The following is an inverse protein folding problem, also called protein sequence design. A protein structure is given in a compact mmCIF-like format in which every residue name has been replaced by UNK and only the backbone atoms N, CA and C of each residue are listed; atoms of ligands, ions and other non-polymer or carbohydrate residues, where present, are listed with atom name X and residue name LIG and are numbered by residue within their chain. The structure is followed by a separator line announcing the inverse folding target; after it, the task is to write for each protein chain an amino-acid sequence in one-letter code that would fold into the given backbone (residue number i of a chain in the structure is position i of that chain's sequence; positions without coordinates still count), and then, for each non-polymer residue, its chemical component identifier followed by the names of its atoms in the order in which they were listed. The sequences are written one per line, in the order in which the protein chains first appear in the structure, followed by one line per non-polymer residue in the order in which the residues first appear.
data_IF_201433057767
#
_entry.id   IF_201433057767
#
_cell.length_a   1.000
_cell.length_b   1.000
_cell.length_c   1.000
_cell.angle_alpha   90.00
_cell.angle_beta   90.00
_cell.angle_gamma   90.00
#
_symmetry.space_group_name_H-M   'P 1'
#
loop_
_entity.id
_entity.type
_entity.pdbx_description
1 polymer ?
#
# COMPACT_ATOMS: atom_id res chain seq x y z
N UNK A 1 13.49 79.90 16.53
CA UNK A 1 13.95 79.43 15.86
C UNK A 1 13.62 78.07 16.11
N UNK A 2 12.50 77.42 15.05
CA UNK A 2 11.56 76.23 15.26
C UNK A 2 12.07 74.92 14.71
N UNK A 3 12.24 74.32 15.19
CA UNK A 3 13.48 72.82 14.50
C UNK A 3 12.21 72.48 14.23
N UNK A 4 12.58 72.09 12.68
CA UNK A 4 11.47 70.95 11.82
C UNK A 4 12.35 69.49 12.18
N UNK A 5 11.52 68.67 12.40
CA UNK A 5 11.77 67.09 12.52
C UNK A 5 11.36 66.62 10.72
N UNK A 6 12.21 66.11 9.85
CA UNK A 6 11.67 65.44 9.02
C UNK A 6 11.04 63.65 8.82
N UNK A 7 10.19 64.05 8.21
CA UNK A 7 9.09 62.69 8.36
C UNK A 7 9.94 61.93 7.53
N UNK A 8 9.87 60.57 8.25
CA UNK A 8 10.86 59.95 7.13
C UNK A 8 9.38 59.15 6.52
N UNK A 9 9.87 59.20 4.95
CA UNK A 9 8.66 58.50 4.36
C UNK A 9 8.53 56.83 4.51
N UNK A 10 7.37 56.32 4.84
CA UNK A 10 7.28 54.54 4.89
C UNK A 10 7.77 54.45 3.33
N UNK A 11 9.11 53.27 3.50
CA UNK A 11 9.65 52.56 2.54
C UNK A 11 8.41 51.57 2.12
N UNK A 12 7.80 51.20 0.66
CA UNK A 12 6.57 50.32 0.75
C UNK A 12 7.64 48.76 1.02
N UNK A 13 6.77 48.52 2.25
CA UNK A 13 7.29 47.29 2.69
C UNK A 13 7.08 46.15 1.22
N UNK A 14 7.88 45.99 0.45
CA UNK A 14 7.79 44.52 -0.12
C UNK A 14 7.46 43.51 0.65
N UNK A 15 6.51 42.90 0.51
CA UNK A 15 6.05 41.57 1.12
C UNK A 15 7.15 40.43 0.46
N UNK A 16 8.29 40.26 0.96
CA UNK A 16 8.45 39.02 0.43
C UNK A 16 7.45 37.43 0.32
N UNK A 17 7.34 37.71 -0.69
CA UNK A 17 6.45 36.27 -0.77
C UNK A 17 7.33 34.96 -0.80
N UNK A 18 7.36 34.08 0.92
CA UNK A 18 8.25 33.17 1.16
C UNK A 18 7.80 31.91 -0.03
N UNK A 19 8.70 31.52 -0.70
CA UNK A 19 8.52 30.79 -1.59
C UNK A 19 8.87 29.65 -0.97
N UNK A 20 8.04 28.82 -0.70
CA UNK A 20 7.82 27.32 -0.18
C UNK A 20 7.90 25.57 -1.13
N UNK A 21 8.49 24.89 -0.71
CA UNK A 21 8.44 23.87 -1.37
C UNK A 21 6.69 23.03 -1.74
N UNK A 22 6.31 22.92 -2.71
CA UNK A 22 5.19 21.84 -2.34
C UNK A 22 5.67 20.17 -2.14
N UNK A 23 4.14 19.80 -0.98
CA UNK A 23 4.67 18.36 -1.01
C UNK A 23 4.34 17.85 -2.04
N UNK A 24 3.49 17.74 -2.85
CA UNK A 24 3.48 17.53 -4.64
C UNK A 24 3.68 18.13 -5.61
N UNK A 25 4.55 17.35 -6.65
CA UNK A 25 4.74 17.61 -7.93
C UNK A 25 3.73 18.64 -8.05
N UNK A 26 3.83 19.98 -8.88
CA UNK A 26 2.61 20.33 -10.01
C UNK A 26 1.93 19.49 -11.22
N UNK A 27 0.82 19.74 -11.26
CA UNK A 27 -0.54 20.04 -10.53
C UNK A 27 -0.58 19.22 -9.13
N UNK A 28 -0.75 18.58 -9.21
CA UNK A 28 -0.99 17.66 -7.97
C UNK A 28 -0.92 18.24 -7.04
N UNK A 29 -2.45 17.87 -5.80
CA UNK A 29 -2.56 18.37 -5.03
C UNK A 29 -2.33 17.26 -4.13
N UNK A 30 -2.63 15.91 -4.63
CA UNK A 30 -2.22 14.66 -3.25
C UNK A 30 -1.87 14.17 -4.05
N UNK A 31 -1.72 12.68 -3.35
CA UNK A 31 -1.32 11.21 -4.72
C UNK A 31 -1.89 9.95 -4.01
N UNK A 32 -2.10 9.32 -4.72
CA UNK A 32 -3.37 7.89 -4.07
C UNK A 32 -2.62 6.87 -4.75
N UNK A 33 -2.48 6.05 -3.93
CA UNK A 33 -2.40 4.38 -5.02
C UNK A 33 -4.11 3.50 -4.13
N UNK A 34 -4.24 2.59 -4.83
CA UNK A 34 -5.02 1.61 -4.45
C UNK A 34 -4.06 0.65 -4.77
N UNK A 35 -3.65 -0.19 -3.17
CA UNK A 35 -2.91 -1.69 -3.28
C UNK A 35 -4.17 -2.63 -2.94
N UNK A 36 -4.15 -3.19 -4.33
CA UNK A 36 -4.76 -4.45 -4.18
C UNK A 36 -4.43 -5.74 -3.56
N UNK A 37 -5.12 -6.24 -3.21
CA UNK A 37 -4.03 -7.83 -2.66
C UNK A 37 -4.79 -8.79 -3.81
N UNK A 38 -4.32 -9.95 -4.06
CA UNK A 38 -4.53 -10.42 -5.39
C UNK A 38 -5.98 -12.10 -4.74
N UNK A 39 -6.06 -11.87 -3.44
CA UNK A 39 -6.73 -13.05 -2.84
C UNK A 39 -8.20 -13.83 -3.36
N UNK A 40 -7.61 -14.85 -3.25
CA UNK A 40 -9.08 -15.15 -4.39
C UNK A 40 -9.17 -14.84 -5.64
N UNK A 41 -8.70 -14.01 -6.29
CA UNK A 41 -8.45 -13.02 -8.11
C UNK A 41 -8.42 -15.00 -8.51
N UNK A 42 -8.78 -14.70 -9.79
CA UNK A 42 -8.71 -15.87 -10.67
C UNK A 42 -8.12 -14.89 -12.28
N UNK A 43 -7.45 -15.40 -12.81
CA UNK A 43 -7.38 -15.00 -14.42
C UNK A 43 -8.42 -14.11 -14.61
N UNK A 44 -9.67 -15.02 -14.75
CA UNK A 44 -10.57 -14.05 -15.67
C UNK A 44 -11.04 -12.64 -14.97
N UNK A 45 -11.25 -12.84 -13.46
CA UNK A 45 -11.36 -11.70 -12.78
C UNK A 45 -10.59 -10.62 -12.87
N UNK A 46 -8.76 -11.02 -12.85
CA UNK A 46 -7.64 -10.12 -12.60
C UNK A 46 -7.99 -8.98 -14.14
N UNK A 47 -7.88 -9.95 -15.57
CA UNK A 47 -8.24 -9.61 -16.61
C UNK A 47 -9.50 -8.62 -16.93
N UNK A 48 -10.77 -8.85 -16.65
CA UNK A 48 -11.26 -8.12 -16.81
C UNK A 48 -11.58 -6.58 -16.09
N UNK A 49 -11.08 -6.39 -14.17
CA UNK A 49 -10.94 -5.83 -13.77
C UNK A 49 -9.69 -5.03 -14.38
N UNK A 50 -8.75 -5.11 -14.83
CA UNK A 50 -7.62 -4.49 -15.30
C UNK A 50 -7.72 -3.55 -16.94
N UNK A 51 -8.84 -4.65 -17.92
CA UNK A 51 -8.84 -4.17 -18.68
C UNK A 51 -10.26 -2.86 -18.18
N UNK A 52 -11.02 -2.99 -17.41
CA UNK A 52 -12.25 -1.78 -16.97
C UNK A 52 -11.29 -0.59 -16.36
N UNK A 53 -10.55 -0.52 -15.83
CA UNK A 53 -9.76 0.26 -14.93
C UNK A 53 -8.69 0.72 -15.90
N UNK A 54 -7.81 0.18 -16.45
CA UNK A 54 -6.53 0.35 -16.79
C UNK A 54 -6.45 0.94 -18.63
N UNK A 55 -7.32 0.35 -18.81
CA UNK A 55 -7.73 0.58 -20.29
C UNK A 55 -7.43 2.05 -20.57
N UNK A 56 -6.82 3.10 -21.63
CA UNK A 56 -6.73 4.76 -21.90
C UNK A 56 -8.31 4.35 -22.78
N UNK A 57 -8.52 3.93 -23.55
CA UNK A 57 -9.36 3.72 -24.83
C UNK A 57 -10.83 2.95 -24.28
N UNK A 58 -10.72 2.00 -23.91
CA UNK A 58 -11.69 1.40 -23.36
C UNK A 58 -12.43 1.58 -21.91
N UNK A 59 -11.53 1.92 -21.12
CA UNK A 59 -11.73 1.66 -19.51
C UNK A 59 -11.58 3.34 -18.75
N UNK A 60 -11.36 2.88 -17.66
CA UNK A 60 -11.20 4.66 -16.80
C UNK A 60 -9.43 5.09 -17.10
N UNK A 61 -8.22 4.10 -17.75
CA UNK A 61 -7.47 4.41 -17.85
C UNK A 61 -6.37 4.90 -16.34
N UNK A 62 -7.06 4.32 -15.06
CA UNK A 62 -6.65 4.75 -14.16
C UNK A 62 -4.99 3.73 -14.19
N UNK A 63 -3.57 4.19 -13.24
CA UNK A 63 -2.55 3.38 -13.11
C UNK A 63 -2.77 2.96 -12.05
N UNK A 64 -3.50 1.78 -11.52
CA UNK A 64 -4.01 1.08 -10.64
C UNK A 64 -3.57 -0.58 -10.81
N UNK A 65 -2.20 -1.06 -9.57
CA UNK A 65 -1.93 -2.43 -10.00
C UNK A 65 -2.33 -3.27 -8.80
N UNK A 66 -1.90 -4.75 -8.71
CA UNK A 66 -2.29 -5.61 -8.51
C UNK A 66 -1.12 -6.20 -7.76
N UNK A 67 -1.06 -7.40 -6.86
CA UNK A 67 -0.16 -8.10 -6.44
C UNK A 67 -0.17 -9.54 -7.45
N UNK A 68 0.96 -9.84 -6.61
CA UNK A 68 0.73 -11.90 -7.08
C UNK A 68 0.87 -12.46 -6.06
N UNK A 69 0.99 -13.75 -5.70
CA UNK A 69 1.74 -15.05 -4.66
C UNK A 69 2.65 -15.36 -5.88
N UNK A 70 3.60 -16.08 -5.66
CA UNK A 70 4.61 -17.10 -5.62
C UNK A 70 3.72 -18.59 -5.92
N UNK A 71 3.24 -18.89 -5.04
CA UNK A 71 2.07 -19.87 -4.43
C UNK A 71 1.13 -19.71 -4.09
N UNK A 72 0.24 -20.38 -5.03
CA UNK A 72 -1.69 -20.00 -4.41
C UNK A 72 -1.93 -20.83 -3.73
N UNK A 73 -3.03 -20.44 -2.50
CA UNK A 73 -3.83 -21.38 -2.03
C UNK A 73 -4.78 -22.37 -2.52
N UNK A 74 -5.44 -21.67 -2.89
CA UNK A 74 -7.05 -22.09 -4.36
C UNK A 74 -6.70 -22.16 -5.36
N UNK A 75 -7.30 -23.26 -5.79
CA UNK A 75 -7.34 -23.53 -7.57
C UNK A 75 -7.92 -22.26 -8.06
N UNK A 76 -7.06 -22.14 -8.99
CA UNK A 76 -7.20 -21.07 -9.51
C UNK A 76 -7.22 -19.53 -9.24
N UNK A 77 -6.82 -19.78 -8.13
CA UNK A 77 -6.13 -18.12 -7.60
C UNK A 77 -4.90 -17.78 -8.79
N UNK A 78 -4.95 -16.78 -9.41
CA UNK A 78 -3.72 -16.30 -9.66
C UNK A 78 -2.58 -16.40 -8.92
N UNK A 79 -1.79 -17.08 -9.68
CA UNK A 79 -0.53 -17.39 -8.74
C UNK A 79 0.98 -17.78 -9.79
N UNK A 80 2.57 -17.86 -9.32
CA UNK A 80 3.36 -17.91 -10.58
C UNK A 80 3.77 -19.28 -10.76
N UNK A 81 3.61 -20.23 -10.00
CA UNK A 81 3.98 -21.15 -9.45
C UNK A 81 2.81 -22.18 -9.41
N UNK A 82 2.43 -23.34 -10.18
CA UNK A 82 1.89 -24.40 -9.52
C UNK A 82 2.08 -24.62 -8.03
N UNK A 83 1.14 -25.47 -6.81
CA UNK A 83 1.55 -26.08 -5.72
C UNK A 83 2.34 -26.75 -5.85
N UNK A 84 3.40 -27.32 -6.58
CA UNK A 84 4.90 -28.26 -6.07
C UNK A 84 5.47 -26.76 -5.71
N UNK A 85 5.13 -25.85 -6.21
CA UNK A 85 6.36 -24.36 -5.37
C UNK A 85 7.69 -24.86 -6.74
N UNK A 86 7.47 -24.91 -8.05
CA UNK A 86 8.84 -25.53 -8.61
C UNK A 86 8.27 -25.09 -10.00
N UNK A 87 7.33 -25.70 -10.52
CA UNK A 87 6.47 -25.59 -12.16
C UNK A 87 6.03 -24.10 -12.34
N UNK A 88 6.18 -23.48 -13.20
CA UNK A 88 5.59 -22.23 -13.84
C UNK A 88 4.04 -22.70 -13.69
N UNK A 89 3.13 -22.03 -12.87
CA UNK A 89 1.52 -22.67 -13.53
C UNK A 89 1.35 -21.68 -14.64
N UNK A 90 -0.05 -21.84 -14.93
CA UNK A 90 -0.62 -21.87 -16.07
C UNK A 90 -0.57 -20.02 -16.09
N UNK A 91 -0.78 -19.28 -14.76
CA UNK A 91 -0.52 -17.73 -15.11
C UNK A 91 0.75 -16.84 -14.88
N UNK A 92 1.99 -17.79 -15.19
CA UNK A 92 3.22 -17.27 -14.90
C UNK A 92 3.60 -16.44 -16.20
N UNK A 93 3.32 -16.71 -17.48
CA UNK A 93 3.48 -15.34 -18.57
C UNK A 93 2.90 -14.62 -18.52
N UNK A 94 1.23 -14.45 -18.06
CA UNK A 94 0.55 -13.82 -17.82
C UNK A 94 1.09 -12.68 -16.67
N UNK A 95 1.68 -12.85 -15.78
CA UNK A 95 1.97 -12.17 -14.63
C UNK A 95 3.10 -11.70 -14.91
N UNK A 96 4.24 -12.31 -15.72
CA UNK A 96 5.37 -11.50 -16.60
C UNK A 96 5.62 -10.57 -17.24
N UNK A 97 3.84 -10.40 -18.08
CA UNK A 97 3.53 -9.66 -18.79
C UNK A 97 2.70 -8.21 -18.10
N UNK A 98 2.19 -9.09 -16.69
CA UNK A 98 1.28 -7.63 -16.17
C UNK A 98 2.57 -6.75 -15.11
N UNK A 99 3.17 -7.56 -14.83
CA UNK A 99 4.72 -7.06 -14.15
C UNK A 99 5.04 -5.59 -14.88
N UNK A 100 5.59 -5.96 -16.64
CA UNK A 100 6.08 -5.18 -17.62
C UNK A 100 4.94 -4.02 -17.99
N UNK A 101 3.57 -4.38 -17.87
CA UNK A 101 2.65 -3.68 -18.05
C UNK A 101 2.52 -2.82 -16.91
N UNK A 102 2.91 -2.62 -15.62
CA UNK A 102 2.62 -1.91 -14.68
C UNK A 102 1.31 -2.52 -13.80
N UNK A 103 0.98 -3.37 -14.24
CA UNK A 103 -0.45 -4.10 -14.06
C UNK A 103 -0.02 -4.78 -12.29
N UNK A 104 0.84 -5.33 -12.13
CA UNK A 104 0.86 -6.46 -11.17
C UNK A 104 2.62 -5.00 -10.75
N UNK A 105 2.69 -4.65 -9.13
CA UNK A 105 3.60 -4.23 -9.13
C UNK A 105 4.11 -4.56 -7.55
N UNK A 106 3.49 -5.41 -6.97
CA UNK A 106 3.94 -6.04 -5.26
C UNK A 106 3.37 -7.38 -5.48
N UNK A 107 4.76 -8.14 -4.99
CA UNK A 107 4.54 -9.80 -4.10
C UNK A 107 3.63 -9.56 -3.21
N UNK A 108 2.84 -10.45 -3.61
CA UNK A 108 1.92 -10.67 -1.87
C UNK A 108 2.20 -12.19 -1.44
N UNK A 109 4.02 -11.96 -0.58
CA UNK A 109 4.77 -13.10 -0.14
C UNK A 109 4.89 -14.27 -0.97
N UNK A 110 5.64 -15.30 -0.26
CA UNK A 110 6.00 -16.40 -1.44
C UNK A 110 5.20 -17.24 -1.70
N UNK A 111 3.31 -17.10 -0.64
CA UNK A 111 2.27 -17.76 -1.39
C UNK A 111 1.60 -17.61 -0.24
N UNK A 112 0.54 -17.88 -0.33
CA UNK A 112 -0.60 -17.99 0.75
C UNK A 112 -0.38 -19.29 1.53
N UNK A 113 -0.05 -19.69 2.67
CA UNK A 113 -0.08 -20.27 3.80
C UNK A 113 -0.93 -20.17 4.84
N UNK A 114 -1.81 -19.74 4.90
CA UNK A 114 -3.05 -19.73 5.65
C UNK A 114 -3.02 -20.91 6.14
N UNK A 115 -3.68 -21.05 7.55
CA UNK A 115 -3.41 -22.61 8.38
C UNK A 115 -2.84 -23.56 8.26
N UNK A 116 -1.52 -23.58 7.62
CA UNK A 116 -0.54 -24.62 7.50
C UNK A 116 0.41 -23.81 7.04
N UNK A 117 1.55 -24.14 8.58
CA UNK A 117 2.68 -22.99 7.45
C UNK A 117 3.60 -23.98 6.60
N UNK A 118 4.53 -23.70 5.63
CA UNK A 118 4.98 -23.93 4.11
C UNK A 118 6.38 -24.85 5.22
N UNK A 119 6.94 -26.41 4.82
CA UNK A 119 8.10 -26.70 5.09
C UNK A 119 9.07 -25.36 4.93
N UNK A 120 10.07 -24.80 5.66
CA UNK A 120 10.99 -24.06 5.81
C UNK A 120 12.35 -24.29 4.45
N UNK A 121 12.46 -26.00 4.01
CA UNK A 121 13.35 -25.74 2.82
C UNK A 121 12.44 -25.72 1.20
N UNK A 122 11.37 -25.84 1.75
CA UNK A 122 10.36 -25.80 0.47
C UNK A 122 10.15 -24.18 -0.10
N UNK A 123 9.98 -23.51 1.39
CA UNK A 123 9.77 -22.38 1.56
C UNK A 123 10.65 -21.43 0.96
N UNK A 124 12.20 -21.92 0.89
CA UNK A 124 13.82 -21.45 0.14
C UNK A 124 13.60 -21.19 -0.85
N UNK A 125 13.28 -22.98 -1.42
CA UNK A 125 13.17 -23.15 -2.83
C UNK A 125 12.48 -22.61 -3.83
N UNK A 126 11.00 -21.79 -3.31
CA UNK A 126 10.14 -21.25 -3.63
C UNK A 126 10.64 -19.86 -4.06
N UNK A 127 11.23 -18.79 -2.88
CA UNK A 127 11.70 -17.71 -2.70
C UNK A 127 12.88 -17.96 -4.21
N UNK A 128 14.01 -18.83 -3.55
CA UNK A 128 15.12 -19.02 -4.78
C UNK A 128 14.08 -19.22 -5.70
N UNK A 129 13.97 -20.03 -6.52
CA UNK A 129 13.54 -20.33 -8.14
C UNK A 129 13.06 -18.98 -8.30
N UNK A 130 11.82 -18.22 -7.97
CA UNK A 130 11.33 -16.96 -8.15
C UNK A 130 12.12 -16.05 -8.59
N UNK A 131 13.24 -15.84 -7.35
CA UNK A 131 14.47 -14.68 -7.44
C UNK A 131 14.95 -14.87 -8.76
N UNK A 132 15.49 -16.15 -8.84
CA UNK A 132 16.24 -16.25 -10.05
C UNK A 132 16.19 -16.02 -11.42
N UNK A 133 14.38 -16.53 -11.67
CA UNK A 133 13.81 -16.51 -12.49
C UNK A 133 13.31 -14.95 -12.98
N UNK A 134 13.12 -13.99 -12.36
CA UNK A 134 12.94 -13.18 -12.34
C UNK A 134 14.13 -11.99 -12.28
N UNK A 135 15.53 -12.33 -12.03
CA UNK A 135 16.90 -12.00 -12.21
C UNK A 135 17.11 -12.13 -13.64
N UNK A 136 17.32 -13.32 -14.14
CA UNK A 136 16.96 -14.14 -15.48
C UNK A 136 16.31 -12.93 -16.52
N UNK A 137 15.11 -12.60 -15.94
CA UNK A 137 14.23 -12.18 -17.06
C UNK A 137 14.22 -10.14 -16.95
N UNK A 138 15.42 -10.09 -15.91
CA UNK A 138 15.53 -8.64 -15.78
C UNK A 138 14.13 -8.01 -14.55
N UNK A 139 13.50 -8.66 -14.63
CA UNK A 139 12.49 -8.46 -13.36
C UNK A 139 12.69 -7.75 -12.06
N UNK A 140 12.17 -6.49 -11.88
CA UNK A 140 12.42 -6.30 -10.10
C UNK A 140 11.33 -5.88 -9.86
N UNK A 141 10.87 -5.90 -8.88
CA UNK A 141 9.47 -5.54 -7.69
C UNK A 141 9.85 -4.95 -6.22
N UNK A 142 8.88 -3.81 -6.02
CA UNK A 142 9.96 -2.71 -5.12
C UNK A 142 9.23 -2.98 -4.09
N UNK A 143 7.91 -3.69 -3.80
CA UNK A 143 6.67 -3.74 -2.51
C UNK A 143 6.71 -5.67 -2.27
N UNK A 144 6.58 -5.43 -0.59
CA UNK A 144 6.34 -6.70 0.00
C UNK A 144 5.32 -6.35 0.51
N UNK A 145 3.91 -7.59 0.33
CA UNK A 145 2.79 -7.53 1.03
C UNK A 145 2.95 -8.87 2.30
N UNK A 146 2.49 -8.52 3.36
CA UNK A 146 2.67 -9.40 4.04
C UNK A 146 1.35 -10.11 4.22
N UNK A 147 1.23 -11.66 4.43
CA UNK A 147 -0.43 -12.23 3.97
C UNK A 147 -0.64 -12.99 5.01
N UNK A 148 -1.88 -12.65 5.85
CA UNK A 148 -2.90 -13.54 6.45
C UNK A 148 -2.41 -13.75 7.47
N UNK A 149 -3.24 -14.97 8.23
CA UNK A 149 -2.59 -15.54 9.76
C UNK A 149 -1.35 -15.90 10.07
N UNK A 150 -0.87 -15.99 11.20
CA UNK A 150 0.29 -16.72 11.59
C UNK A 150 0.96 -18.02 10.85
N UNK A 151 0.16 -18.51 10.39
CA UNK A 151 1.46 -19.40 9.68
C UNK A 151 2.50 -19.14 8.70
N UNK A 152 1.67 -18.05 7.72
CA UNK A 152 2.73 -17.21 7.32
C UNK A 152 4.21 -16.64 7.98
N UNK A 153 4.61 -17.66 8.23
CA UNK A 153 6.37 -17.35 8.73
C UNK A 153 7.29 -16.89 8.15
N UNK A 154 6.98 -16.81 7.20
CA UNK A 154 7.36 -15.98 5.88
C UNK A 154 7.98 -14.39 5.87
N UNK A 155 6.22 -14.20 6.44
CA UNK A 155 6.37 -12.80 6.32
C UNK A 155 7.53 -12.04 7.21
N UNK A 156 7.56 -10.61 6.95
CA UNK A 156 8.52 -9.83 7.57
C UNK A 156 7.92 -9.07 8.97
N UNK A 157 8.70 -8.97 9.73
CA UNK A 157 8.06 -8.47 10.84
C UNK A 157 6.58 -7.26 11.21
N UNK A 158 5.91 -7.54 11.67
CA UNK A 158 4.88 -7.35 11.92
C UNK A 158 4.43 -6.84 13.24
N UNK A 159 4.48 -5.55 14.09
CA UNK A 159 3.96 -5.45 15.82
C UNK A 159 2.85 -6.34 16.05
N UNK A 160 1.57 -6.80 15.28
CA UNK A 160 0.37 -7.93 15.78
C UNK A 160 0.87 -9.10 15.21
N UNK A 161 2.04 -9.46 14.84
CA UNK A 161 2.15 -10.65 14.43
C UNK A 161 3.46 -10.96 14.90
N UNK A 162 4.00 -11.80 15.54
CA UNK A 162 5.47 -11.65 16.20
C UNK A 162 5.44 -13.18 16.08
N UNK A 163 4.93 -14.18 15.31
CA UNK A 163 5.15 -15.22 14.64
C UNK A 163 6.06 -14.55 13.28
N UNK A 164 5.37 -13.55 12.24
CA UNK A 164 6.12 -13.48 11.17
C UNK A 164 7.91 -13.41 11.57
N UNK A 165 8.91 -14.03 10.68
CA UNK A 165 10.20 -14.38 11.02
C UNK A 165 10.72 -14.68 9.84
N UNK A 166 10.21 -14.11 8.67
CA UNK A 166 11.04 -13.99 7.52
C UNK A 166 12.10 -13.21 7.24
N UNK A 167 11.89 -12.47 8.61
CA UNK A 167 13.19 -11.24 8.20
C UNK A 167 14.23 -11.62 9.54
N UNK A 168 14.35 -12.24 10.37
CA UNK A 168 14.87 -13.40 11.17
C UNK A 168 16.35 -13.99 10.69
N UNK A 169 17.59 -13.44 10.78
CA UNK A 169 18.38 -14.69 10.33
C UNK A 169 18.40 -15.85 10.67
N UNK A 170 18.32 -15.90 12.54
CA UNK A 170 17.92 -17.05 13.08
C UNK A 170 16.83 -18.10 12.91
N UNK A 171 15.99 -17.60 11.99
CA UNK A 171 14.77 -18.36 11.81
C UNK A 171 14.69 -19.61 10.48
N UNK A 172 14.31 -20.71 10.50
CA UNK A 172 14.71 -21.10 9.41
C UNK A 172 13.48 -20.73 8.36
N UNK A 173 12.60 -20.28 8.91
CA UNK A 173 11.72 -19.53 7.76
C UNK A 173 12.59 -18.09 6.88
N UNK A 174 13.66 -18.22 7.42
CA UNK A 174 14.30 -16.73 6.79
C UNK A 174 14.70 -16.75 5.32
N UNK A 175 14.19 -15.72 4.97
CA UNK A 175 13.90 -15.39 3.00
C UNK A 175 14.19 -13.86 2.51
N UNK A 176 14.66 -13.26 3.90
CA UNK A 176 14.67 -11.55 3.59
C UNK A 176 16.02 -10.83 2.53
N UNK A 177 17.39 -12.12 2.65
CA UNK A 177 18.00 -11.91 1.70
C UNK A 177 17.55 -11.85 0.06
N UNK A 178 16.63 -12.91 -0.13
CA UNK A 178 15.78 -12.98 -1.54
C UNK A 178 15.13 -11.82 -1.97
N UNK A 179 14.01 -11.54 -0.51
CA UNK A 179 13.27 -10.25 -0.78
C UNK A 179 14.48 -9.36 -1.62
N UNK A 180 15.35 -8.85 -0.85
CA UNK A 180 16.30 -8.26 -1.21
C UNK A 180 16.62 -8.09 -2.47
N UNK A 181 17.11 -9.54 -2.84
CA UNK A 181 17.36 -9.92 -4.28
C UNK A 181 16.56 -9.35 -5.42
N UNK A 182 15.42 -9.41 -4.96
CA UNK A 182 14.24 -9.42 -5.94
C UNK A 182 14.53 -7.41 -6.42
N UNK A 183 14.85 -7.01 -5.25
CA UNK A 183 14.88 -5.51 -5.62
C UNK A 183 14.05 -4.66 -4.76
N UNK A 184 13.51 -5.00 -3.54
CA UNK A 184 12.25 -4.96 -3.00
C UNK A 184 12.77 -3.86 -1.96
N UNK A 185 12.23 -2.46 -1.64
CA UNK A 185 12.25 -1.55 -0.69
C UNK A 185 11.08 -1.20 0.42
N UNK A 186 10.18 -1.45 -0.11
CA UNK A 186 8.87 -0.78 0.74
C UNK A 186 8.13 -2.58 0.90
N UNK A 187 7.72 -2.43 1.85
CA UNK A 187 6.65 -3.67 2.80
C UNK A 187 5.80 -3.01 3.60
N UNK A 188 4.62 -3.93 3.32
CA UNK A 188 3.04 -4.12 4.24
C UNK A 188 3.69 -4.70 5.66
N UNK A 189 3.88 -4.06 6.22
CA UNK A 189 3.99 -4.44 7.72
C UNK A 189 2.53 -4.81 8.66
N UNK A 190 1.61 -5.20 7.75
CA UNK A 190 0.38 -5.88 8.04
C UNK A 190 -0.34 -4.81 9.32
N UNK A 191 -0.06 -3.38 8.91
CA UNK A 191 -0.73 -2.07 9.81
C UNK A 191 -1.84 -1.75 8.78
N UNK A 192 -3.33 -1.28 9.50
CA UNK A 192 -3.88 -0.53 8.50
C UNK A 192 -4.19 0.62 9.79
N UNK A 193 -4.67 1.94 9.15
CA UNK A 193 -4.67 3.08 9.30
C UNK A 193 -5.77 3.71 9.44
N UNK A 194 -6.55 4.49 10.06
CA UNK A 194 -7.56 5.52 9.67
C UNK A 194 -6.88 6.73 9.41
N UNK A 195 -8.00 7.25 8.18
CA UNK A 195 -8.02 8.14 7.52
C UNK A 195 -7.58 9.98 7.91
N UNK A 196 -7.01 10.89 7.56
CA UNK A 196 -5.76 10.70 6.15
C UNK A 196 -4.44 10.30 6.68
N UNK A 197 -3.59 9.93 6.19
CA UNK A 197 -1.86 10.15 6.43
C UNK A 197 -1.06 11.57 5.81
N UNK A 198 -0.36 11.80 6.46
CA UNK A 198 0.01 13.04 6.68
C UNK A 198 0.18 14.16 5.77
N UNK A 199 -0.39 14.99 5.78
CA UNK A 199 0.38 16.54 4.95
C UNK A 199 1.22 16.96 5.74
N UNK A 200 2.68 17.83 4.70
CA UNK A 200 3.76 18.05 5.74
C UNK A 200 3.55 19.58 6.40
N UNK A 201 2.16 19.78 6.75
CA UNK A 201 2.15 20.58 7.98
C UNK A 201 1.01 19.75 8.93
N UNK A 202 0.97 20.32 10.44
CA UNK A 202 -0.33 19.31 10.59
C UNK A 202 -1.82 20.04 10.55
N UNK A 203 -2.66 19.18 10.19
CA UNK A 203 -3.97 20.24 9.56
C UNK A 203 -4.10 21.42 10.79
N UNK A 204 -4.52 22.29 10.55
CA UNK A 204 -5.16 23.04 11.73
C UNK A 204 -6.56 22.55 12.24
N UNK A 205 -6.51 21.72 12.04
CA UNK A 205 -7.85 21.16 12.75
C UNK A 205 -8.03 20.04 13.86
N UNK A 206 -8.67 20.39 15.29
CA UNK A 206 -8.61 19.47 16.23
C UNK A 206 -8.29 18.14 16.34
N UNK A 207 -7.94 17.25 15.58
CA UNK A 207 -7.70 16.07 15.46
C UNK A 207 -6.29 15.84 15.52
N UNK A 208 -5.63 16.55 15.10
CA UNK A 208 -4.04 16.34 14.86
C UNK A 208 -3.60 16.83 16.42
N UNK A 209 -4.02 17.43 17.35
CA UNK A 209 -3.86 18.14 18.46
C UNK A 209 -4.29 16.94 19.62
N UNK A 210 -5.00 16.27 18.90
CA UNK A 210 -5.75 15.12 20.08
C UNK A 210 -5.48 13.42 19.92
N UNK A 211 -5.61 13.07 18.93
CA UNK A 211 -5.03 12.08 18.69
C UNK A 211 -3.58 11.39 19.01
N UNK A 212 -2.73 12.40 19.07
CA UNK A 212 -1.69 11.43 19.77
C UNK A 212 -1.80 11.53 21.22
N UNK A 213 -2.34 12.46 22.14
CA UNK A 213 -3.09 12.32 23.20
C UNK A 213 -3.23 11.28 23.62
N UNK A 214 -4.64 10.98 23.08
CA UNK A 214 -5.31 9.56 22.72
C UNK A 214 -4.64 8.36 22.76
N UNK A 215 -3.66 8.52 21.67
CA UNK A 215 -2.89 7.32 21.62
C UNK A 215 -1.41 7.02 22.83
N UNK A 216 -1.38 8.14 23.61
CA UNK A 216 -0.02 8.26 24.66
C UNK A 216 -0.99 7.71 25.67
N UNK A 217 -2.26 7.76 25.94
CA UNK A 217 -3.38 7.44 27.01
C UNK A 217 -3.23 5.95 26.68
N UNK A 218 -3.84 5.44 25.50
CA UNK A 218 -4.19 4.56 25.25
C UNK A 218 -2.64 3.04 25.30
N UNK A 219 -1.43 4.23 24.75
CA UNK A 219 -0.34 3.58 24.82
C UNK A 219 0.15 3.20 26.69
N UNK A 220 0.01 4.14 27.60
CA UNK A 220 -0.15 4.16 29.06
C UNK A 220 -0.70 2.87 29.70
N UNK A 221 -2.32 2.71 29.07
CA UNK A 221 -3.37 2.09 29.42
C UNK A 221 -2.94 0.65 29.04
N UNK A 222 -2.12 0.34 27.94
CA UNK A 222 -1.42 -0.86 26.86
C UNK A 222 -0.08 -1.08 27.64
N UNK A 223 0.54 -0.89 28.59
CA UNK A 223 1.45 -0.62 29.34
C UNK A 223 1.37 -1.31 30.85
N UNK A 224 0.70 -0.37 30.88
CA UNK A 224 -0.28 -0.85 32.85
C UNK A 224 -0.72 -2.79 32.49
N UNK A 225 -1.70 -2.99 31.38
CA UNK A 225 -1.99 -4.20 31.46
C UNK A 225 -0.88 -4.98 30.85
N UNK A 226 0.28 -4.94 30.62
CA UNK A 226 1.49 -5.73 30.12
C UNK A 226 1.59 -6.03 28.36
N UNK A 227 0.46 -5.01 27.84
CA UNK A 227 0.12 -5.26 26.08
C UNK A 227 1.70 -4.50 25.64
N UNK A 228 2.48 -4.82 25.81
CA UNK A 228 4.00 -3.64 25.40
C UNK A 228 3.79 -3.52 23.84
N UNK A 229 3.45 -4.83 22.96
CA UNK A 229 3.54 -5.28 22.13
C UNK A 229 1.81 -4.43 21.24
N UNK A 230 1.31 -4.18 21.77
CA UNK A 230 -0.08 -3.14 21.12
C UNK A 230 0.41 -2.17 20.75
N UNK A 231 1.28 -1.50 21.40
CA UNK A 231 2.09 0.03 21.47
C UNK A 231 2.03 0.81 20.08
N UNK A 232 1.26 1.76 19.42
CA UNK A 232 1.43 2.77 18.34
C UNK A 232 2.02 3.79 18.45
N UNK A 233 3.40 4.15 17.93
CA UNK A 233 4.06 5.44 18.23
C UNK A 233 3.30 6.44 16.86
N UNK A 234 3.25 7.57 17.75
CA UNK A 234 2.50 8.67 16.93
C UNK A 234 3.38 8.46 15.39
N UNK A 235 4.19 8.55 15.06
CA UNK A 235 4.93 8.28 13.52
C UNK A 235 4.42 7.39 12.72
N UNK A 236 3.96 6.19 13.56
CA UNK A 236 3.50 4.68 13.24
C UNK A 236 2.14 4.94 12.40
N UNK A 237 1.23 5.94 13.19
CA UNK A 237 0.19 6.28 12.69
C UNK A 237 0.08 7.40 11.95
N UNK A 238 0.95 8.55 11.58
CA UNK A 238 0.80 9.48 11.05
C UNK A 238 1.62 9.39 9.68
N UNK A 239 2.79 8.72 9.59
CA UNK A 239 3.62 8.63 8.26
C UNK A 239 3.47 7.69 7.59
N UNK A 240 3.58 7.93 6.38
CA UNK A 240 2.88 6.60 4.90
C UNK A 240 4.02 5.92 5.21
N UNK A 241 5.63 6.29 5.11
CA UNK A 241 6.22 5.09 5.65
C UNK A 241 7.61 5.36 6.36
N UNK A 242 7.95 4.11 7.40
CA UNK A 242 8.85 4.36 7.93
C UNK A 242 10.04 3.04 8.04
N UNK A 243 11.22 3.89 8.55
CA UNK A 243 12.77 2.69 7.95
C UNK A 243 12.49 1.89 9.14
N UNK A 244 12.32 0.33 8.33
CA UNK A 244 12.67 -0.82 9.67
C UNK A 244 13.58 -1.52 9.25
N UNK A 245 14.74 -1.60 10.40
CA UNK A 245 16.14 -2.10 10.23
C UNK A 245 15.94 -3.41 11.12
N UNK A 246 16.61 -4.56 10.09
CA UNK A 246 15.95 -6.13 10.69
C UNK A 246 18.01 -6.52 11.01
N UNK A 247 17.82 -7.86 11.71
CA UNK A 247 19.16 -8.03 12.34
C UNK A 247 20.34 -8.45 11.54
N UNK A 248 19.87 -8.45 10.58
CA UNK A 248 21.24 -8.64 9.57
C UNK A 248 21.53 -7.37 9.01
N UNK A 249 21.04 -6.42 9.19
CA UNK A 249 21.42 -4.62 9.24
C UNK A 249 20.77 -4.18 8.04
N UNK A 250 19.94 -4.81 7.45
CA UNK A 250 19.31 -4.71 6.15
C UNK A 250 18.63 -3.49 6.36
N UNK A 251 17.77 -2.72 5.93
CA UNK A 251 16.48 -1.75 5.84
C UNK A 251 15.60 -1.66 4.57
N UNK A 252 14.38 -1.46 5.14
CA UNK A 252 13.01 -1.60 4.20
C UNK A 252 12.50 -0.54 4.88
N UNK A 253 11.63 0.26 3.44
CA UNK A 253 10.47 1.21 4.12
C UNK A 253 8.93 0.29 4.05
N UNK A 254 8.42 0.00 5.59
CA UNK A 254 7.36 -0.60 6.26
C UNK A 254 6.08 0.83 5.82
N UNK A 255 5.33 0.73 5.03
CA UNK A 255 4.77 1.24 4.33
C UNK A 255 2.95 0.98 5.72
N UNK A 256 2.47 2.12 5.75
CA UNK A 256 0.85 2.13 5.77
C UNK A 256 -0.59 1.89 5.29
N UNK A 257 -1.13 0.67 5.12
CA UNK A 257 -2.08 1.14 3.96
C UNK A 257 -4.35 1.47 4.82
N UNK A 258 -4.46 2.60 4.40
CA UNK A 258 -5.49 2.61 5.05
C UNK A 258 -6.80 2.21 4.44
N UNK A 259 -7.65 1.67 5.71
CA UNK A 259 -8.67 1.18 5.31
C UNK A 259 -10.21 1.80 6.48
N UNK A 260 -10.80 1.85 5.56
CA UNK A 260 -11.86 2.90 6.90
C UNK A 260 -12.66 1.57 7.30
N UNK A 261 -13.09 1.96 8.57
CA UNK A 261 -13.71 0.66 8.96
C UNK A 261 -14.80 0.39 8.48
N UNK A 262 -15.71 -0.27 7.99
CA UNK A 262 -17.37 -0.86 7.66
C UNK A 262 -17.46 -2.36 7.87
N UNK A 263 -18.36 -3.37 7.98
CA UNK A 263 -19.23 -4.36 8.00
C UNK A 263 -18.49 -4.94 7.28
N UNK A 264 -18.71 -4.67 5.24
CA UNK A 264 -18.79 -5.96 4.32
C UNK A 264 -17.27 -5.79 4.43
N UNK A 265 -16.46 -7.19 3.69
CA UNK A 265 -15.50 -7.08 3.40
C UNK A 265 -14.68 -5.85 2.82
N UNK A 266 -13.15 -5.77 2.75
CA UNK A 266 -12.62 -5.10 1.72
C UNK A 266 -12.64 -5.54 0.32
N UNK A 267 -13.64 -4.99 -0.93
CA UNK A 267 -13.86 -5.18 -2.63
C UNK A 267 -13.37 -4.67 -3.33
N UNK A 268 -13.73 -4.78 -4.53
CA UNK A 268 -13.84 -4.31 -5.75
C UNK A 268 -15.37 -3.46 -5.69
N UNK A 269 -16.51 -4.62 -4.51
CA UNK A 269 -18.26 -4.09 -4.27
C UNK A 269 -17.98 -3.17 -2.98
N UNK A 270 -16.90 -2.67 -2.46
CA UNK A 270 -16.88 -1.38 -1.54
C UNK A 270 -16.49 -0.78 -1.28
N UNK A 271 -15.29 -0.24 -2.33
CA UNK A 271 -14.93 1.18 -2.62
C UNK A 271 -15.42 2.10 -2.31
N UNK A 272 -16.31 2.12 -2.32
CA UNK A 272 -17.82 3.91 -2.60
C UNK A 272 -17.27 3.83 -1.07
N UNK A 273 -17.25 2.90 0.03
CA UNK A 273 -17.28 3.89 1.30
C UNK A 273 -15.75 3.89 1.48
N UNK A 274 -15.12 3.84 0.77
CA UNK A 274 -13.60 4.88 1.23
C UNK A 274 -13.38 5.87 0.03
N UNK A 275 -13.63 5.71 -1.42
CA UNK A 275 -13.23 6.30 -2.46
C UNK A 275 -14.76 7.30 -2.55
N UNK A 276 -15.18 8.00 -1.23
CA UNK A 276 -16.20 8.88 -1.40
C UNK A 276 -15.65 10.62 -1.76
N UNK A 277 -16.19 11.43 -2.40
CA UNK A 277 -16.01 12.57 -2.98
C UNK A 277 -15.36 13.42 -1.80
N UNK A 278 -15.88 13.26 -0.50
CA UNK A 278 -16.08 14.02 0.53
C UNK A 278 -14.28 13.59 1.33
N UNK A 279 -13.55 12.11 1.01
CA UNK A 279 -12.75 11.72 1.07
C UNK A 279 -11.48 12.56 0.66
N UNK A 280 -11.59 12.21 -1.24
CA UNK A 280 -11.19 12.58 -1.82
C UNK A 280 -10.84 14.16 -2.02
N UNK A 281 -11.64 15.14 -1.10
CA UNK A 281 -11.42 16.38 -1.58
C UNK A 281 -10.67 16.67 -0.12
N UNK A 282 -10.95 16.03 1.04
CA UNK A 282 -10.22 15.90 2.12
C UNK A 282 -8.42 16.02 1.70
N UNK A 283 -8.13 14.82 1.21
CA UNK A 283 -7.22 14.38 1.00
C UNK A 283 -6.55 15.61 -0.17
N UNK A 284 -7.25 16.37 -1.06
CA UNK A 284 -6.67 17.09 -1.45
C UNK A 284 -6.00 18.90 -0.62
N UNK A 285 -7.71 19.25 -0.31
CA UNK A 285 -7.14 19.99 0.81
C UNK A 285 -5.67 20.38 2.05
N UNK A 286 -5.86 18.62 2.30
CA UNK A 286 -4.85 18.33 3.44
C UNK A 286 -3.27 17.81 2.14
N UNK A 287 -3.15 18.17 0.92
CA UNK A 287 -1.74 17.82 0.14
C UNK A 287 -1.61 16.36 0.67
N UNK A 288 -2.38 15.66 0.73
CA UNK A 288 -2.14 13.99 1.43
C UNK A 288 -1.70 12.92 0.80
N UNK A 289 -1.10 12.15 0.99
CA UNK A 289 -1.07 11.10 0.79
C UNK A 289 -1.55 9.90 0.93
N UNK A 290 -2.35 8.88 -0.11
CA UNK A 290 -3.08 7.77 0.49
C UNK A 290 -3.00 6.56 -0.21
N UNK A 291 -2.31 5.82 0.63
CA UNK A 291 -2.70 4.27 -0.16
C UNK A 291 -3.17 3.69 0.86
N UNK A 292 -4.58 3.19 -0.39
CA UNK A 292 -6.08 2.47 -0.05
C UNK A 292 -5.78 0.70 -0.26
N UNK A 293 -6.15 0.04 0.76
CA UNK A 293 -6.04 -1.48 0.73
C UNK A 293 -7.77 -1.90 0.28
N UNK A 294 -7.50 -2.88 -0.22
CA UNK A 294 -8.68 -3.75 -0.78
C UNK A 294 -8.29 -4.92 -1.50
N UNK A 295 -9.01 -5.80 -2.16
CA UNK A 295 -8.87 -7.13 -3.17
C UNK A 295 -9.95 -6.71 -4.41
N UNK A 296 -9.09 -6.43 -5.47
CA UNK A 296 -9.78 -5.89 -6.68
C UNK A 296 -10.72 -7.36 -7.26
N UNK A 297 -9.90 -8.75 -7.07
CA UNK A 297 -9.89 -9.39 -7.36
C UNK A 297 -11.06 -10.27 -6.80
N UNK A 298 -11.86 -9.82 -5.86
CA UNK A 298 -12.59 -10.26 -4.94
C UNK A 298 -14.54 -9.87 -5.24
N UNK A 299 -15.68 -10.57 -5.57
CA UNK A 299 -15.95 -11.84 -5.47
C UNK A 299 -15.20 -12.31 -6.93
N UNK A 300 -15.15 -13.57 -7.31
CA UNK A 300 -14.46 -13.92 -9.01
C UNK A 300 -15.70 -13.21 -10.14
N UNK A 301 -14.87 -12.81 -11.00
CA UNK A 301 -15.98 -12.78 -12.22
C UNK A 301 -17.02 -13.86 -13.04
N UNK A 302 -18.10 -14.04 -12.71
CA UNK A 302 -18.32 -15.14 -13.72
C UNK A 302 -19.20 -14.62 -15.25
N UNK A 303 -19.63 -13.16 -15.16
CA UNK A 303 -20.20 -12.75 -16.38
C UNK A 303 -21.33 -11.97 -16.21
N UNK A 304 -21.15 -11.34 -14.89
CA UNK A 304 -22.33 -10.02 -14.87
C UNK A 304 -22.08 -9.24 -14.50
N UNK A 305 -22.23 -8.01 -13.54
CA UNK A 305 -21.83 -6.85 -13.29
C UNK A 305 -20.73 -6.84 -12.71
N UNK A 306 -19.52 -6.31 -13.11
CA UNK A 306 -17.83 -6.20 -12.62
C UNK A 306 -18.02 -5.21 -11.46
N UNK A 307 -18.81 -4.01 -11.47
CA UNK A 307 -18.79 -3.22 -10.42
C UNK A 307 -20.25 -2.77 -10.13
N UNK A 308 -20.81 -2.82 -8.63
CA UNK A 308 -22.11 -2.49 -8.71
C UNK A 308 -21.97 -0.56 -8.93
N UNK A 309 -22.79 0.14 -9.42
CA UNK A 309 -23.23 1.16 -9.47
C UNK A 309 -22.15 2.31 -8.66
N UNK A 310 -22.53 1.55 -7.09
CA UNK A 310 -21.70 2.97 -6.14
C UNK A 310 -20.53 2.81 -6.47
N UNK A 311 -19.43 2.14 -6.70
CA UNK A 311 -18.42 1.61 -7.00
C UNK A 311 -17.60 2.27 -8.33
N UNK A 312 -18.90 1.79 -8.73
CA UNK A 312 -18.05 2.44 -10.52
C UNK A 312 -18.33 4.12 -10.32
N UNK A 313 -18.97 4.14 -9.47
CA UNK A 313 -18.99 6.44 -9.98
C UNK A 313 -17.96 6.52 -9.09
N UNK A 314 -17.77 5.69 -8.03
CA UNK A 314 -16.63 6.23 -6.77
C UNK A 314 -15.11 6.24 -7.77
N UNK A 315 -14.87 5.03 -8.36
CA UNK A 315 -13.92 4.76 -9.58
C UNK A 315 -13.67 5.76 -10.85
N UNK A 316 -15.02 6.56 -11.00
CA UNK A 316 -15.41 7.25 -12.57
C UNK A 316 -15.09 8.59 -11.63
N UNK A 317 -15.19 8.58 -10.17
CA UNK A 317 -15.00 10.49 -9.88
C UNK A 317 -13.43 10.36 -9.77
N UNK A 318 -12.57 9.64 -8.82
CA UNK A 318 -11.27 9.63 -9.43
C UNK A 318 -10.73 9.52 -10.47
N UNK A 319 -11.19 8.43 -11.64
CA UNK A 319 -10.72 9.21 -12.48
C UNK A 319 -10.75 10.53 -13.08
N UNK A 320 -11.96 11.25 -13.24
CA UNK A 320 -12.29 12.74 -13.18
C UNK A 320 -11.27 13.77 -12.76
N UNK A 321 -10.65 12.85 -11.04
CA UNK A 321 -9.59 13.71 -10.42
C UNK A 321 -8.30 13.63 -11.43
N UNK A 322 -7.82 12.50 -11.47
CA UNK A 322 -6.78 12.33 -12.46
C UNK A 322 -6.62 13.09 -13.85
N UNK A 323 -7.61 12.69 -14.68
CA UNK A 323 -7.15 13.20 -16.14
C UNK A 323 -7.56 14.77 -15.91
N UNK A 324 -7.87 15.50 -15.02
CA UNK A 324 -7.83 16.71 -14.69
C UNK A 324 -6.61 17.18 -14.37
N UNK A 325 -5.63 16.20 -13.92
CA UNK A 325 -4.06 16.49 -12.93
C UNK A 325 -4.20 17.07 -11.57
N UNK A 326 -5.45 16.76 -10.96
CA UNK A 326 -5.47 17.68 -9.44
C UNK A 326 -5.67 16.07 -8.68
N UNK A 327 -5.45 14.89 -8.76
CA UNK A 327 -4.51 13.84 -7.76
C UNK A 327 -3.59 13.11 -8.53
N UNK A 328 -2.54 12.50 -7.91
CA UNK A 328 -1.77 11.78 -8.77
C UNK A 328 -2.14 9.89 -8.27
N UNK A 329 -2.87 9.52 -9.25
CA UNK A 329 -2.81 8.07 -9.13
C UNK A 329 -1.54 7.59 -9.94
N UNK A 330 -1.12 6.64 -8.69
CA UNK A 330 0.12 5.30 -9.35
C UNK A 330 0.43 4.24 -8.42
N UNK A 331 0.99 3.13 -9.27
CA UNK A 331 1.00 1.82 -8.54
C UNK A 331 1.30 2.18 -6.91
N UNK A 332 1.70 1.27 -6.48
CA UNK A 332 1.57 1.26 -4.67
C UNK A 332 3.24 1.28 -4.50
#
# INVERSE_FOLDING_TARGET
MTTQTPLRNPTPGFLRREVRLRPMPFPYLAALSICSDIDECDRRTFLAVHQFINDPDGGLGLPIADSFFAVGRSPGQLAYFLSDGRSPGPDAELIVKAIRAGLIDSLHSWGDFNDTPPQPSELRDIASRLTEDFTRRGLQLKVWINHGDPCNRQNLRARLQPGYSGGDPGSPFFTLDLVRALGIKYYWWSELVDWPLSGREPPVTMRVTVQPFINHLKNVIKILIGHRQLIRTTAQVTDLCLPARFADGTTLMAFNRHLRRFREPSTRHTLHYTLTPAVLDELMAEQGYLILYTHLGMPRFEGGELLPAADLRALQYLAGLYHQGKIWVAPT
#
